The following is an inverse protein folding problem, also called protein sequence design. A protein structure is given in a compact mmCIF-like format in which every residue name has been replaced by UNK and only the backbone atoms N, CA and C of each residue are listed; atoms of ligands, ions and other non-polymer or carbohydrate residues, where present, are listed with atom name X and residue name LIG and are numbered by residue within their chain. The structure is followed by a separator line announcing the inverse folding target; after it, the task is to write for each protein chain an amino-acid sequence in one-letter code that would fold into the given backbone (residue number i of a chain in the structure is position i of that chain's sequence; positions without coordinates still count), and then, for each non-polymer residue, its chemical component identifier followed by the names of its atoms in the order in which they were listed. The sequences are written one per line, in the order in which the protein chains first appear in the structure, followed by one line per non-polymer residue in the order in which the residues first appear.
data_IF_602893763017
#
_entry.id   IF_602893763017
#
_cell.length_a   1.000
_cell.length_b   1.000
_cell.length_c   1.000
_cell.angle_alpha   90.00
_cell.angle_beta   90.00
_cell.angle_gamma   90.00
#
_symmetry.space_group_name_H-M   'P 1'
#
loop_
_entity.id
_entity.type
_entity.pdbx_description
1 polymer ?
#
# COMPACT_ATOMS: atom_id res chain seq x y z
N UNK A 1 -15.66 -6.77 8.55
CA UNK A 1 -14.74 -6.13 9.27
C UNK A 1 -13.79 -5.73 8.67
N UNK A 2 -13.01 -4.86 8.87
CA UNK A 2 -11.58 -4.50 8.53
C UNK A 2 -10.99 -5.83 8.96
N UNK A 3 -9.84 -6.33 7.66
CA UNK A 3 -9.16 -7.75 7.79
C UNK A 3 -7.61 -7.44 7.94
N UNK A 4 -7.27 -8.33 8.91
CA UNK A 4 -6.25 -8.14 9.19
C UNK A 4 -5.44 -10.03 8.33
N UNK A 5 -4.36 -9.99 7.08
CA UNK A 5 -4.18 -10.74 6.81
C UNK A 5 -3.00 -11.53 7.58
N UNK A 6 -2.98 -12.53 7.93
CA UNK A 6 -1.77 -13.33 8.62
C UNK A 6 -0.90 -14.46 7.82
N UNK A 7 0.25 -13.88 7.86
CA UNK A 7 1.56 -14.73 7.22
C UNK A 7 2.22 -15.08 8.01
N UNK A 8 2.28 -16.73 7.85
CA UNK A 8 3.37 -17.31 9.17
C UNK A 8 3.18 -18.54 8.29
N UNK A 9 4.09 -19.41 8.78
CA UNK A 9 4.22 -21.00 8.55
C UNK A 9 2.97 -21.60 9.02
N UNK A 10 2.93 -23.00 8.52
CA UNK A 10 1.68 -23.67 8.77
C UNK A 10 2.61 -24.95 9.17
N UNK A 11 2.31 -25.54 10.49
CA UNK A 11 2.50 -26.74 11.17
C UNK A 11 1.76 -27.81 11.30
N UNK A 12 0.60 -27.60 11.85
CA UNK A 12 -0.26 -28.26 12.36
C UNK A 12 -0.26 -28.37 13.94
N UNK A 13 1.09 -27.15 14.22
CA UNK A 13 2.13 -27.26 15.62
C UNK A 13 1.97 -25.93 16.35
N UNK A 14 3.16 -25.69 16.81
CA UNK A 14 3.08 -24.81 17.09
C UNK A 14 2.94 -23.18 16.56
N UNK A 15 3.15 -22.72 15.25
CA UNK A 15 2.53 -21.74 14.73
C UNK A 15 0.84 -21.73 14.52
N UNK A 16 0.14 -22.87 14.40
CA UNK A 16 -1.50 -22.90 14.24
C UNK A 16 -1.82 -22.59 16.11
N UNK A 17 -1.15 -23.21 17.07
CA UNK A 17 -1.71 -22.67 18.22
C UNK A 17 -1.17 -21.66 18.99
N UNK A 18 -0.24 -20.79 18.13
CA UNK A 18 0.20 -19.51 18.36
C UNK A 18 -0.69 -18.52 17.93
N UNK A 19 -1.18 -18.56 16.94
CA UNK A 19 -2.29 -18.43 15.99
C UNK A 19 -3.73 -18.04 17.02
N UNK A 20 -4.16 -19.23 17.15
CA UNK A 20 -5.33 -19.36 18.31
C UNK A 20 -5.95 -18.38 19.00
N UNK A 21 -4.36 -18.73 19.87
CA UNK A 21 -4.16 -18.21 21.60
C UNK A 21 -3.71 -16.97 21.27
N UNK A 22 -2.73 -16.55 20.51
CA UNK A 22 -2.42 -15.13 20.38
C UNK A 22 -2.55 -13.98 19.36
N UNK A 23 -2.31 -14.34 18.17
CA UNK A 23 -2.20 -13.61 17.03
C UNK A 23 -3.64 -13.11 16.84
N UNK A 24 -4.51 -14.33 16.53
CA UNK A 24 -6.22 -14.02 16.35
C UNK A 24 -6.81 -13.23 17.95
N UNK A 25 -6.89 -13.24 18.94
CA UNK A 25 -6.70 -12.43 20.21
C UNK A 25 -6.49 -10.84 19.68
N UNK A 26 -5.14 -11.10 19.97
CA UNK A 26 -4.67 -9.57 19.80
C UNK A 26 -5.24 -8.98 18.09
N UNK A 27 -5.35 -9.28 17.49
CA UNK A 27 -6.03 -8.44 16.18
C UNK A 27 -7.18 -8.21 16.59
N UNK A 28 -8.23 -9.24 16.89
CA UNK A 28 -9.33 -8.93 17.51
C UNK A 28 -9.37 -7.76 18.49
N UNK A 29 -8.94 -7.57 19.33
CA UNK A 29 -8.86 -7.05 20.10
C UNK A 29 -8.38 -5.40 19.78
N UNK A 30 -7.71 -5.51 18.78
CA UNK A 30 -7.54 -4.02 18.01
C UNK A 30 -8.47 -4.18 16.57
N UNK A 31 -9.50 -4.34 16.78
CA UNK A 31 -10.97 -4.29 16.20
C UNK A 31 -10.35 -4.60 14.91
N UNK A 32 -10.12 -5.87 14.81
CA UNK A 32 -9.75 -6.65 13.09
C UNK A 32 -10.19 -7.78 13.35
N UNK A 33 -10.65 -7.98 11.62
CA UNK A 33 -10.93 -9.87 11.37
C UNK A 33 -9.57 -10.30 11.07
N UNK A 34 -9.09 -11.43 11.59
CA UNK A 34 -7.56 -12.62 11.53
C UNK A 34 -8.29 -13.31 10.58
N UNK A 35 -7.90 -12.90 9.77
CA UNK A 35 -7.82 -14.19 8.14
C UNK A 35 -6.67 -14.76 7.84
N UNK A 36 -6.44 -16.15 7.87
CA UNK A 36 -5.76 -17.20 7.16
C UNK A 36 -6.36 -17.71 5.96
N UNK A 37 -5.74 -17.44 5.44
CA UNK A 37 -6.25 -18.25 3.80
C UNK A 37 -6.36 -20.02 3.93
N UNK A 38 -5.07 -20.72 4.86
CA UNK A 38 -5.51 -22.08 4.85
C UNK A 38 -6.72 -22.31 5.80
N UNK A 39 -6.97 -21.98 6.27
CA UNK A 39 -8.33 -21.85 7.06
C UNK A 39 -9.95 -21.78 6.46
N UNK A 40 -9.98 -21.53 5.17
CA UNK A 40 -11.01 -20.53 4.14
C UNK A 40 -11.41 -22.05 3.21
N UNK A 41 -12.39 -22.68 3.61
CA UNK A 41 -13.01 -23.76 2.66
C UNK A 41 -13.06 -23.47 1.50
N UNK A 42 -13.27 -22.18 1.17
CA UNK A 42 -13.76 -21.19 -0.68
C UNK A 42 -12.57 -21.11 -1.40
N UNK A 43 -11.18 -21.67 -0.78
CA UNK A 43 -9.96 -21.52 -1.44
C UNK A 43 -9.88 -22.43 -2.71
N UNK A 44 -10.16 -22.00 -3.36
CA UNK A 44 -10.05 -22.99 -4.90
C UNK A 44 -8.45 -22.95 -5.19
N UNK A 45 -7.98 -21.99 -5.62
CA UNK A 45 -6.20 -21.43 -5.58
C UNK A 45 -5.99 -20.96 -4.49
N UNK A 46 -5.27 -21.56 -4.17
CA UNK A 46 -3.78 -21.05 -2.59
C UNK A 46 -3.45 -19.22 -3.27
N UNK A 47 -2.95 -19.57 -4.57
CA UNK A 47 -1.91 -18.07 -4.37
C UNK A 47 -2.29 -17.49 -4.61
N UNK A 48 -3.20 -17.49 -5.91
CA UNK A 48 -4.45 -15.96 -5.97
C UNK A 48 -5.11 -15.85 -4.60
N UNK A 49 -5.39 -16.49 -3.98
CA UNK A 49 -6.80 -15.95 -2.74
C UNK A 49 -5.66 -15.49 -1.37
N UNK A 50 -4.23 -16.03 -1.59
CA UNK A 50 -3.56 -15.53 -0.62
C UNK A 50 -2.87 -13.84 -0.97
N UNK A 51 -2.83 -13.63 -2.76
CA UNK A 51 -2.30 -12.33 -3.29
C UNK A 51 -3.65 -11.06 -3.16
N UNK A 52 -4.58 -11.78 -3.40
CA UNK A 52 -6.10 -11.41 -2.98
C UNK A 52 -6.40 -10.77 -1.96
N UNK A 53 -6.12 -11.59 -1.02
CA UNK A 53 -6.07 -11.40 0.70
C UNK A 53 -5.28 -10.67 1.21
N UNK A 54 -4.04 -10.49 0.59
CA UNK A 54 -3.28 -9.23 1.02
C UNK A 54 -3.40 -8.33 0.49
N UNK A 55 -3.50 -8.07 -0.53
CA UNK A 55 -3.91 -6.73 -1.74
C UNK A 55 -4.86 -6.46 -1.02
N UNK A 56 -6.13 -7.00 -0.23
CA UNK A 56 -7.64 -6.42 0.26
C UNK A 56 -7.49 -6.33 1.87
N UNK A 57 -6.43 -6.75 2.49
CA UNK A 57 -6.30 -6.68 4.01
C UNK A 57 -5.78 -5.17 4.34
N UNK A 58 -6.30 -4.20 5.26
CA UNK A 58 -6.09 -3.45 6.03
C UNK A 58 -4.62 -3.31 6.44
N UNK A 59 -4.32 -4.38 6.93
CA UNK A 59 -2.75 -4.35 7.61
C UNK A 59 -2.63 -5.94 7.72
N UNK A 60 -1.29 -6.57 7.17
CA UNK A 60 -0.53 -7.49 7.50
C UNK A 60 0.17 -7.74 8.50
N UNK A 61 -0.10 -9.35 9.35
CA UNK A 61 0.40 -9.43 10.56
C UNK A 61 1.67 -10.42 10.04
N UNK A 62 2.99 -10.68 9.85
CA UNK A 62 3.85 -11.61 9.47
C UNK A 62 4.98 -12.54 10.71
N UNK A 63 4.88 -13.72 10.75
CA UNK A 63 5.79 -14.34 11.75
C UNK A 63 6.74 -14.61 11.02
N UNK A 64 8.05 -13.86 11.19
CA UNK A 64 9.07 -14.80 10.63
C UNK A 64 10.46 -15.05 11.12
N UNK A 65 9.72 -15.74 12.42
CA UNK A 65 10.49 -16.48 12.84
C UNK A 65 11.53 -17.37 12.46
N UNK A 66 11.25 -18.53 11.43
CA UNK A 66 11.15 -19.73 10.52
C UNK A 66 11.68 -18.62 9.20
N UNK A 67 12.91 -19.42 8.59
CA UNK A 67 13.25 -18.79 6.94
C UNK A 67 12.53 -19.96 6.30
N UNK A 68 10.97 -19.50 6.15
CA UNK A 68 10.35 -19.96 5.23
C UNK A 68 9.44 -19.07 3.77
N UNK A 69 10.21 -20.00 2.65
CA UNK A 69 10.24 -19.41 1.54
C UNK A 69 8.87 -18.81 1.36
N UNK A 70 7.89 -19.26 1.48
CA UNK A 70 6.13 -18.60 1.26
C UNK A 70 6.26 -17.38 2.31
N UNK A 71 6.19 -17.27 3.84
CA UNK A 71 6.49 -16.22 4.34
C UNK A 71 6.94 -14.87 3.61
N UNK A 72 8.55 -15.59 3.44
CA UNK A 72 8.99 -14.01 2.45
C UNK A 72 8.59 -13.95 1.09
N UNK A 73 7.89 -14.95 0.43
CA UNK A 73 7.15 -14.20 -0.89
C UNK A 73 5.51 -13.46 -0.51
N UNK A 74 5.20 -14.24 0.41
CA UNK A 74 4.01 -13.08 0.89
C UNK A 74 4.39 -11.71 1.75
N UNK A 75 5.67 -11.69 2.65
CA UNK A 75 5.97 -10.67 3.24
C UNK A 75 6.25 -9.70 1.73
N UNK A 76 6.89 -10.24 1.00
CA UNK A 76 7.78 -9.32 -0.42
C UNK A 76 6.52 -8.70 -0.92
N UNK A 77 5.35 -9.72 -0.99
CA UNK A 77 4.25 -9.28 -1.76
C UNK A 77 3.19 -8.12 -1.03
N UNK A 78 3.19 -8.20 -0.09
CA UNK A 78 2.82 -7.51 0.79
C UNK A 78 2.73 -5.83 1.06
N UNK A 79 4.74 -5.79 0.61
CA UNK A 79 5.21 -4.88 0.33
C UNK A 79 5.25 -4.35 -0.57
N UNK A 80 5.26 -4.86 -1.50
CA UNK A 80 4.86 -4.58 -2.93
C UNK A 80 2.91 -3.85 -3.62
N UNK A 81 2.36 -4.46 -2.43
CA UNK A 81 1.20 -4.02 -2.63
C UNK A 81 0.85 -2.85 -1.53
N UNK A 82 1.89 -2.36 -1.15
CA UNK A 82 1.71 -1.29 -0.01
C UNK A 82 1.05 -1.48 0.67
N UNK A 83 0.66 -2.30 1.28
CA UNK A 83 0.10 -2.88 2.92
C UNK A 83 1.11 -2.74 3.84
N UNK A 84 0.47 -2.19 4.96
CA UNK A 84 1.29 -2.00 6.21
C UNK A 84 1.40 -3.15 6.86
N UNK A 85 2.74 -3.49 7.47
CA UNK A 85 3.07 -4.81 8.00
C UNK A 85 3.21 -4.78 9.63
N UNK A 86 2.82 -5.69 10.30
CA UNK A 86 3.68 -5.92 11.36
C UNK A 86 4.24 -7.28 11.69
N UNK A 87 5.75 -7.00 11.68
CA UNK A 87 6.33 -8.69 12.01
C UNK A 87 6.38 -8.78 13.15
N UNK A 88 6.95 -10.02 13.78
CA UNK A 88 7.09 -10.05 14.97
C UNK A 88 8.02 -11.79 14.61
N UNK A 89 9.31 -11.55 15.48
CA UNK A 89 10.16 -12.87 15.48
C UNK A 89 10.20 -12.86 16.85
N UNK A 90 10.39 -14.54 16.79
CA UNK A 90 10.99 -14.69 18.26
C UNK A 90 12.78 -14.99 18.28
N UNK A 91 13.19 -14.90 19.73
CA UNK A 91 14.42 -14.69 20.00
C UNK A 91 14.95 -16.28 19.61
N UNK A 92 14.10 -17.86 19.72
CA UNK A 92 14.96 -18.74 19.40
C UNK A 92 15.60 -18.82 17.42
N UNK A 93 14.81 -18.16 17.04
CA UNK A 93 15.18 -17.98 15.43
C UNK A 93 17.05 -18.14 15.37
N UNK A 94 17.25 -19.15 14.08
CA UNK A 94 18.54 -19.58 14.00
C UNK A 94 19.22 -18.71 13.44
N UNK A 95 18.99 -18.03 12.70
CA UNK A 95 19.98 -17.39 12.07
C UNK A 95 19.74 -15.98 12.39
N UNK A 96 21.05 -15.31 12.96
CA UNK A 96 21.51 -14.26 14.11
C UNK A 96 20.94 -13.07 13.21
N UNK A 97 21.08 -13.29 11.90
CA UNK A 97 20.84 -11.65 10.92
C UNK A 97 19.57 -11.89 9.90
N UNK A 98 18.81 -11.02 9.95
CA UNK A 98 17.89 -10.73 8.92
C UNK A 98 18.50 -10.64 7.74
N UNK A 99 17.55 -10.82 6.74
CA UNK A 99 17.74 -10.35 5.35
C UNK A 99 17.78 -8.80 5.25
N UNK A 100 18.74 -8.49 4.19
CA UNK A 100 18.97 -7.28 3.73
C UNK A 100 17.66 -6.22 4.03
N UNK A 101 16.96 -6.81 3.27
CA UNK A 101 15.54 -5.40 3.21
C UNK A 101 14.63 -5.57 4.42
N UNK A 102 15.02 -6.62 5.32
CA UNK A 102 14.28 -6.70 6.61
C UNK A 102 15.06 -6.14 7.69
N UNK A 103 16.02 -5.40 7.23
CA UNK A 103 16.95 -5.53 8.86
C UNK A 103 16.81 -4.12 9.51
N UNK A 104 16.82 -2.92 8.64
CA UNK A 104 16.06 -1.80 8.36
C UNK A 104 14.83 -1.46 9.17
N UNK A 105 13.62 -2.22 9.10
CA UNK A 105 12.32 -2.23 9.62
C UNK A 105 12.16 -3.08 11.32
N UNK A 106 10.94 -2.41 11.55
CA UNK A 106 10.46 -2.88 12.97
C UNK A 106 9.74 -4.30 12.80
N UNK A 107 10.59 -4.71 13.66
CA UNK A 107 10.11 -6.14 14.08
C UNK A 107 9.86 -6.06 15.47
N UNK A 108 8.53 -6.82 16.51
CA UNK A 108 8.66 -7.37 17.22
C UNK A 108 9.43 -8.80 17.73
N UNK A 109 10.38 -8.42 18.70
CA UNK A 109 11.02 -9.57 18.96
C UNK A 109 10.12 -9.88 20.16
N UNK A 110 10.06 -11.46 20.17
CA UNK A 110 9.67 -12.01 22.00
C UNK A 110 10.50 -13.39 21.71
N UNK A 111 10.25 -13.37 23.15
CA UNK A 111 10.70 -14.91 23.60
C UNK A 111 9.45 -15.89 23.54
N UNK A 112 9.92 -17.15 23.87
CA UNK A 112 8.80 -18.49 23.87
C UNK A 112 9.03 -19.14 25.46
N UNK A 113 10.15 -18.67 26.23
CA UNK A 113 10.33 -19.23 27.62
C UNK A 113 9.17 -19.41 28.64
N UNK A 114 8.16 -18.37 28.47
CA UNK A 114 7.54 -18.66 29.55
C UNK A 114 5.90 -18.21 29.18
N UNK A 115 5.06 -18.60 29.43
CA UNK A 115 3.32 -17.68 28.89
C UNK A 115 3.51 -16.40 29.10
N UNK A 116 4.05 -15.93 30.03
CA UNK A 116 4.18 -14.20 30.34
C UNK A 116 5.00 -13.71 29.55
N UNK A 117 5.53 -14.23 28.64
CA UNK A 117 6.09 -13.39 27.19
C UNK A 117 5.54 -13.54 25.77
N UNK A 118 4.16 -14.40 26.45
CA UNK A 118 3.35 -14.72 24.67
C UNK A 118 2.26 -13.49 25.25
N UNK A 119 1.89 -13.08 26.75
CA UNK A 119 1.04 -12.04 27.17
C UNK A 119 1.97 -10.52 26.55
N UNK A 120 2.90 -10.45 26.81
CA UNK A 120 3.46 -9.26 26.10
C UNK A 120 3.51 -9.25 24.71
N UNK A 121 3.56 -10.41 24.58
CA UNK A 121 3.66 -10.07 22.66
C UNK A 121 2.69 -9.75 22.28
N UNK A 122 1.33 -10.57 23.14
CA UNK A 122 0.08 -9.86 22.28
C UNK A 122 -0.53 -9.11 23.10
N UNK A 123 0.02 -8.05 23.82
CA UNK A 123 -0.08 -6.49 24.04
C UNK A 123 0.54 -5.35 23.27
N UNK A 124 1.47 -6.25 23.04
CA UNK A 124 2.97 -5.25 21.97
C UNK A 124 2.09 -5.54 20.46
N UNK A 125 1.86 -6.40 20.18
CA UNK A 125 1.40 -6.79 18.97
C UNK A 125 -0.28 -5.77 18.74
N UNK A 126 -1.47 -6.08 19.90
CA UNK A 126 -2.40 -4.81 20.02
C UNK A 126 -2.20 -4.00 19.91
N UNK A 127 -1.11 -3.03 20.37
CA UNK A 127 -0.65 -1.63 20.65
C UNK A 127 -0.24 -1.52 19.38
N UNK A 128 0.55 -2.17 18.61
CA UNK A 128 1.07 -1.57 17.62
C UNK A 128 0.22 -1.72 16.12
N UNK A 129 -0.71 -2.82 16.09
CA UNK A 129 -2.29 -2.60 15.56
C UNK A 129 -2.96 -1.73 15.54
N UNK A 130 -3.39 -1.17 16.32
CA UNK A 130 -3.97 0.17 16.92
C UNK A 130 -3.37 1.18 16.55
N UNK A 131 -2.24 1.26 16.76
CA UNK A 131 -1.65 2.46 16.09
C UNK A 131 -1.23 2.95 15.03
N UNK A 132 -1.06 1.63 14.12
CA UNK A 132 -0.65 1.71 12.50
C UNK A 132 -2.66 1.96 11.98
N UNK A 133 -3.13 1.77 12.37
CA UNK A 133 -4.60 1.35 12.15
C UNK A 133 -5.33 3.24 12.35
N UNK A 134 -5.13 3.55 13.18
CA UNK A 134 -5.26 5.21 13.85
C UNK A 134 -4.40 6.13 13.11
N UNK A 135 -3.01 5.27 13.06
CA UNK A 135 -2.23 6.71 11.63
C UNK A 135 -2.84 6.70 10.29
N UNK A 136 -3.44 5.07 9.99
CA UNK A 136 -3.93 5.08 8.49
C UNK A 136 -5.23 6.34 8.74
N UNK A 137 -6.22 5.65 9.60
CA UNK A 137 -7.55 6.90 9.27
C UNK A 137 -6.83 8.28 9.54
N UNK A 138 -6.06 8.32 10.00
CA UNK A 138 -5.77 10.06 10.36
C UNK A 138 -5.16 10.50 8.88
N UNK A 139 -4.08 10.16 8.35
CA UNK A 139 -4.34 10.50 6.97
C UNK A 139 -5.02 10.17 5.94
N UNK A 140 -6.03 9.34 6.24
CA UNK A 140 -7.35 8.98 5.57
C UNK A 140 -8.28 10.31 5.96
N UNK A 141 -8.62 10.77 6.76
CA UNK A 141 -9.07 11.95 7.24
C UNK A 141 -7.83 13.30 6.88
N UNK A 142 -6.96 13.07 7.19
CA UNK A 142 -6.16 14.71 6.49
C UNK A 142 -6.42 14.63 4.84
N UNK A 143 -6.72 14.05 4.70
CA UNK A 143 -6.50 13.63 2.95
C UNK A 143 -8.16 13.90 3.04
N UNK A 144 -8.97 13.45 3.08
CA UNK A 144 -10.23 13.88 2.88
C UNK A 144 -10.83 15.27 3.44
N UNK A 145 -10.27 15.59 4.60
CA UNK A 145 -10.22 16.90 5.36
C UNK A 145 -9.28 18.33 4.88
N UNK A 146 -8.67 17.81 4.27
CA UNK A 146 -7.81 18.76 3.20
C UNK A 146 -8.20 20.15 2.67
N UNK A 147 -8.45 21.47 3.38
CA UNK A 147 -8.96 22.82 3.56
C UNK A 147 -8.84 23.45 1.90
N UNK A 148 -9.10 22.78 1.06
CA UNK A 148 -8.82 23.55 -0.14
C UNK A 148 -9.32 24.36 -0.08
N UNK A 149 -8.47 25.67 -0.52
CA UNK A 149 -8.42 27.06 -0.91
C UNK A 149 -8.59 26.62 -2.55
N UNK A 150 -9.77 26.26 -3.45
CA UNK A 150 -9.92 25.96 -4.30
C UNK A 150 -9.06 27.04 -5.47
N UNK A 151 -7.99 26.06 -5.89
CA UNK A 151 -7.18 26.80 -7.27
C UNK A 151 -8.28 27.00 -8.43
N UNK A 152 -9.02 27.76 -8.47
CA UNK A 152 -10.30 27.76 -9.41
C UNK A 152 -11.04 26.72 -10.04
N UNK A 153 -11.49 26.49 -9.29
CA UNK A 153 -12.39 24.55 -8.23
C UNK A 153 -11.36 23.82 -8.36
N UNK A 154 -10.04 24.09 -9.08
CA UNK A 154 -10.01 22.61 -8.27
C UNK A 154 -8.88 22.65 -6.78
N UNK A 155 -8.46 21.27 -6.50
CA UNK A 155 -8.14 21.05 -4.86
C UNK A 155 -6.66 20.97 -5.47
N UNK A 156 -5.66 21.31 -4.95
CA UNK A 156 -4.44 21.07 -4.53
C UNK A 156 -3.44 19.65 -4.98
N UNK A 157 -4.44 18.68 -4.67
CA UNK A 157 -4.57 17.02 -5.04
C UNK A 157 -5.00 17.20 -6.24
N UNK A 158 -6.14 17.75 -7.05
CA UNK A 158 -6.94 17.39 -8.28
C UNK A 158 -5.85 17.87 -9.16
N UNK A 159 -4.81 19.24 -9.04
CA UNK A 159 -4.08 20.04 -9.62
C UNK A 159 -3.35 19.36 -9.39
N UNK A 160 -2.10 18.83 -9.16
CA UNK A 160 -1.18 17.05 -8.70
C UNK A 160 -1.61 16.43 -9.77
N UNK A 161 -2.51 15.99 -9.78
CA UNK A 161 -2.79 14.42 -10.37
C UNK A 161 -3.72 14.91 -12.19
N UNK A 162 -4.06 16.02 -12.07
CA UNK A 162 -3.99 16.55 -13.71
C UNK A 162 -2.70 16.99 -14.08
N UNK A 163 -1.88 17.45 -13.48
CA UNK A 163 -0.52 17.77 -14.14
C UNK A 163 0.04 16.59 -14.37
N UNK A 164 0.08 15.46 -13.77
CA UNK A 164 0.49 14.40 -13.57
C UNK A 164 0.07 13.48 -15.06
N UNK A 165 -1.55 13.44 -15.18
CA UNK A 165 -1.29 12.55 -16.38
C UNK A 165 -1.46 13.42 -17.35
N UNK A 166 -1.07 14.44 -17.61
CA UNK A 166 -1.19 15.72 -18.82
C UNK A 166 0.40 15.59 -19.00
N UNK A 167 1.20 15.34 -18.31
CA UNK A 167 2.76 15.64 -18.30
C UNK A 167 3.35 14.18 -18.78
N UNK A 168 2.60 12.73 -18.39
CA UNK A 168 3.09 11.42 -19.15
C UNK A 168 2.48 11.40 -20.18
N UNK A 169 1.18 11.92 -20.95
CA UNK A 169 0.94 11.80 -21.76
C UNK A 169 2.00 11.94 -23.23
N UNK A 170 2.11 10.69 -23.94
CA UNK A 170 3.20 11.10 -25.29
C UNK A 170 2.26 11.90 -26.16
N UNK A 171 1.04 12.12 -26.40
CA UNK A 171 0.43 12.86 -26.64
C UNK A 171 -0.15 13.54 -25.92
N UNK A 172 -1.02 15.09 -26.38
CA UNK A 172 -2.55 15.21 -25.40
C UNK A 172 -3.39 14.68 -25.88
N UNK A 173 -4.28 14.49 -24.90
CA UNK A 173 -5.54 13.64 -24.82
C UNK A 173 -5.34 12.23 -25.28
N UNK A 174 -4.14 11.54 -25.32
CA UNK A 174 -3.79 9.80 -25.05
C UNK A 174 -3.68 9.74 -23.75
N UNK A 175 -4.95 8.56 -23.46
CA UNK A 175 -4.53 7.87 -22.49
C UNK A 175 -3.00 7.58 -21.51
N UNK A 176 -2.74 7.35 -20.85
CA UNK A 176 -1.76 6.90 -19.75
C UNK A 176 -2.54 5.68 -18.85
N UNK A 177 -1.30 4.93 -18.34
CA UNK A 177 -1.58 4.20 -17.35
C UNK A 177 -2.31 4.37 -16.17
N UNK A 178 -3.41 3.47 -15.67
CA UNK A 178 -3.86 4.16 -14.08
C UNK A 178 -2.36 4.02 -12.87
N UNK A 179 -1.58 2.75 -13.48
CA UNK A 179 -0.78 2.47 -12.62
C UNK A 179 0.63 3.56 -13.12
N UNK A 180 1.10 3.54 -14.00
CA UNK A 180 1.86 5.07 -13.90
C UNK A 180 1.41 6.37 -13.07
N UNK A 181 0.18 6.94 -13.80
CA UNK A 181 -0.08 8.29 -12.92
C UNK A 181 -0.11 8.17 -11.85
N UNK A 182 -0.43 6.82 -11.18
CA UNK A 182 -0.52 6.82 -9.47
C UNK A 182 1.08 6.63 -9.01
N UNK A 183 1.55 5.92 -9.71
CA UNK A 183 3.34 5.86 -9.32
C UNK A 183 4.09 7.56 -9.07
N UNK A 184 3.23 8.40 -10.30
CA UNK A 184 4.54 9.76 -10.34
C UNK A 184 3.40 10.51 -8.86
N UNK A 185 2.03 10.23 -9.32
CA UNK A 185 1.44 11.35 -8.16
C UNK A 185 2.12 11.04 -7.04
N UNK A 186 2.03 9.68 -6.48
CA UNK A 186 2.87 9.13 -5.42
C UNK A 186 4.41 10.21 -5.15
N UNK A 187 4.98 9.86 -5.96
CA UNK A 187 6.11 10.71 -6.25
C UNK A 187 6.58 12.41 -5.99
N UNK A 188 4.98 12.88 -6.43
CA UNK A 188 4.42 14.22 -6.36
C UNK A 188 3.99 14.51 -4.30
N UNK A 189 4.00 13.54 -3.79
CA UNK A 189 3.97 13.24 -2.60
C UNK A 189 2.17 13.31 -2.20
N UNK A 190 1.16 12.36 -3.16
CA UNK A 190 -0.39 12.53 -3.29
C UNK A 190 -0.19 10.60 -2.89
N UNK A 191 -1.09 10.58 -2.27
CA UNK A 191 -1.50 9.47 -1.32
C UNK A 191 -2.16 8.43 -2.34
N UNK A 192 -2.33 7.09 -2.22
CA UNK A 192 -3.40 6.15 -3.24
C UNK A 192 -5.04 6.71 -2.75
N UNK A 193 -5.00 7.11 -1.65
CA UNK A 193 -6.46 7.85 -1.30
C UNK A 193 -6.60 9.19 -2.06
N UNK A 194 -5.82 10.11 -1.87
CA UNK A 194 -5.99 11.30 -2.58
C UNK A 194 -5.94 10.97 -4.18
N UNK A 195 -5.06 10.58 -4.92
CA UNK A 195 -5.41 9.75 -5.92
C UNK A 195 -6.81 9.41 -6.63
N UNK A 196 -7.46 8.24 -5.64
CA UNK A 196 -8.46 8.27 -6.05
C UNK A 196 -9.43 8.80 -6.26
N UNK A 197 -9.16 9.50 -5.06
CA UNK A 197 -10.40 11.17 -4.58
C UNK A 197 -10.18 11.75 -5.80
N UNK A 198 -9.13 12.42 -6.03
CA UNK A 198 -9.02 13.39 -7.36
C UNK A 198 -9.32 12.89 -8.88
N UNK A 199 -9.30 11.54 -9.20
CA UNK A 199 -9.58 10.98 -10.58
C UNK A 199 -11.08 11.14 -10.16
N UNK A 200 -11.72 10.15 -9.53
CA UNK A 200 -13.34 10.84 -8.82
C UNK A 200 -13.69 12.00 -9.56
N UNK A 201 -13.37 12.83 -8.51
CA UNK A 201 -13.73 14.54 -8.93
C UNK A 201 -13.46 15.05 -10.43
N UNK A 202 -12.14 14.72 -10.99
CA UNK A 202 -11.73 15.26 -11.95
C UNK A 202 -12.51 14.66 -12.80
N UNK A 203 -13.16 13.16 -12.63
CA UNK A 203 -13.96 12.88 -13.98
C UNK A 203 -15.43 13.45 -13.94
N UNK A 204 -16.00 13.44 -12.74
CA UNK A 204 -17.02 13.78 -12.32
C UNK A 204 -17.10 15.98 -12.97
N UNK A 205 -15.87 16.20 -13.11
CA UNK A 205 -16.04 17.61 -13.19
C UNK A 205 -15.40 17.90 -14.94
N UNK A 206 -15.63 16.50 -15.79
CA UNK A 206 -15.12 16.33 -16.93
C UNK A 206 -13.59 16.79 -17.62
N UNK A 207 -12.44 16.84 -16.30
CA UNK A 207 -11.40 17.51 -16.74
C UNK A 207 -10.40 16.39 -17.18
N UNK A 208 -11.05 15.08 -16.74
CA UNK A 208 -9.90 13.95 -17.44
C UNK A 208 -11.21 12.78 -17.63
N UNK A 209 -11.14 11.79 -18.61
CA UNK A 209 -11.85 10.69 -18.42
C UNK A 209 -10.98 9.63 -18.84
N UNK A 210 -12.07 8.41 -18.04
CA UNK A 210 -11.42 7.18 -18.48
C UNK A 210 -11.74 6.22 -19.88
N UNK A 211 -10.25 5.84 -20.07
CA UNK A 211 -10.60 5.15 -21.74
C UNK A 211 -9.97 3.48 -21.36
N UNK A 212 -10.87 2.66 -22.26
CA UNK A 212 -10.24 1.47 -21.86
C UNK A 212 -9.36 1.04 -22.87
N UNK A 213 -8.03 0.76 -22.16
CA UNK A 213 -6.51 0.32 -23.07
C UNK A 213 -6.57 -0.94 -23.82
N UNK A 214 -6.11 -1.05 -24.84
CA UNK A 214 -5.92 -3.04 -25.11
C UNK A 214 -4.48 -3.42 -24.87
N UNK A 215 -4.41 -4.67 -24.31
CA UNK A 215 -2.97 -4.70 -23.97
C UNK A 215 -2.83 -6.11 -25.44
N UNK A 216 -1.54 -5.71 -26.58
CA UNK A 216 -1.94 -6.44 -27.75
C UNK A 216 -1.32 -7.58 -26.82
N UNK A 217 -0.15 -7.34 -25.85
CA UNK A 217 0.26 -8.96 -25.38
C UNK A 217 -0.25 -9.49 -24.77
N UNK A 218 -1.46 -9.48 -24.07
CA UNK A 218 -1.62 -10.47 -22.93
C UNK A 218 -3.26 -10.13 -23.67
N UNK A 219 -4.02 -9.47 -24.27
CA UNK A 219 -5.71 -9.52 -25.48
C UNK A 219 -6.31 -9.18 -23.89
N UNK A 220 -5.57 -8.81 -22.73
CA UNK A 220 -6.59 -8.08 -21.85
C UNK A 220 -7.06 -6.40 -22.20
N UNK A 221 -8.00 -6.56 -21.71
CA UNK A 221 -7.99 -4.53 -21.50
C UNK A 221 -7.61 -4.20 -20.41
N UNK A 222 -7.48 -2.91 -20.15
CA UNK A 222 -6.97 -2.08 -18.87
C UNK A 222 -7.81 -0.75 -18.96
N UNK A 223 -7.99 0.01 -17.74
CA UNK A 223 -8.19 1.51 -17.83
C UNK A 223 -6.88 2.42 -17.89
N UNK A 224 -6.85 3.66 -18.91
CA UNK A 224 -6.49 4.23 -18.75
C UNK A 224 -6.85 5.71 -18.49
N UNK A 225 -6.14 6.72 -18.22
CA UNK A 225 -6.19 7.88 -17.79
C UNK A 225 -6.28 9.26 -18.80
N UNK A 226 -6.79 9.76 -19.15
CA UNK A 226 -6.74 11.14 -20.45
C UNK A 226 -6.81 12.28 -20.35
N UNK A 227 -6.49 12.90 -20.36
CA UNK A 227 -7.33 14.50 -19.86
C UNK A 227 -8.25 15.00 -21.12
N UNK A 228 -8.92 15.37 -20.86
CA UNK A 228 -10.13 16.13 -21.51
C UNK A 228 -10.32 17.25 -21.56
N UNK A 229 -10.52 17.88 -22.88
CA UNK A 229 -10.55 19.41 -23.07
C UNK A 229 -10.90 20.42 -22.39
N UNK A 230 -11.76 20.47 -21.49
CA UNK A 230 -11.84 20.92 -20.51
C UNK A 230 -11.24 20.94 -19.32
N UNK A 231 -9.82 20.09 -19.44
CA UNK A 231 -8.97 19.62 -18.32
C UNK A 231 -7.49 20.69 -18.68
N UNK A 232 -7.59 20.68 -20.41
CA UNK A 232 -6.66 21.33 -21.35
C UNK A 232 -6.88 22.71 -20.82
N UNK A 233 -8.18 23.34 -21.47
CA UNK A 233 -8.39 24.54 -21.13
C UNK A 233 -7.91 25.05 -19.53
N UNK A 234 -8.44 24.20 -18.52
CA UNK A 234 -7.99 24.65 -17.61
C UNK A 234 -6.25 24.85 -17.18
N UNK A 235 -5.53 23.73 -17.60
CA UNK A 235 -4.31 23.85 -17.61
C UNK A 235 -3.66 24.57 -18.29
N UNK A 236 -4.58 25.36 -19.31
CA UNK A 236 -3.63 26.46 -20.06
C UNK A 236 -4.09 27.78 -19.54
N UNK A 237 -5.06 27.85 -18.74
CA UNK A 237 -5.56 29.01 -18.23
C UNK A 237 -4.91 28.79 -16.70
N UNK A 238 -4.18 28.41 -16.23
CA UNK A 238 -3.22 28.02 -15.18
C UNK A 238 -2.15 27.90 -15.50
N UNK A 239 -1.55 28.27 -16.48
CA UNK A 239 -0.41 27.62 -17.06
C UNK A 239 1.07 27.83 -16.09
N UNK A 240 1.07 29.01 -15.71
CA UNK A 240 2.00 29.22 -14.53
C UNK A 240 2.61 28.80 -13.49
N UNK A 241 1.47 27.88 -12.81
CA UNK A 241 1.44 26.98 -12.12
C UNK A 241 2.04 26.44 -12.45
N UNK A 242 2.41 25.30 -13.71
CA UNK A 242 3.07 24.26 -14.06
C UNK A 242 4.58 24.75 -14.27
N UNK A 243 5.50 23.68 -14.09
CA UNK A 243 7.25 23.78 -14.34
C UNK A 243 7.57 23.40 -15.65
N UNK A 244 7.46 24.40 -16.74
CA UNK A 244 7.38 24.05 -18.04
C UNK A 244 8.98 23.55 -18.32
N UNK A 245 9.82 24.43 -17.43
CA UNK A 245 11.11 23.62 -17.86
C UNK A 245 11.83 23.46 -16.53
N UNK A 246 12.42 22.27 -17.03
CA UNK A 246 13.58 21.39 -16.28
C UNK A 246 14.44 22.45 -14.84
N UNK A 247 14.54 23.15 -14.19
CA UNK A 247 16.18 23.26 -13.63
C UNK A 247 17.14 22.71 -13.97
N UNK A 248 17.98 22.70 -14.75
CA UNK A 248 19.53 21.72 -14.66
C UNK A 248 19.99 21.51 -13.34
N UNK A 249 19.56 19.82 -12.92
CA UNK A 249 20.28 19.09 -12.11
C UNK A 249 21.56 19.90 -11.86
N UNK A 250 22.13 20.37 -11.19
CA UNK A 250 24.09 20.43 -10.40
C UNK A 250 24.18 18.95 -10.55
N UNK A 251 25.20 18.74 -11.55
CA UNK A 251 25.89 16.98 -10.65
C UNK A 251 27.00 17.13 -9.35
N UNK A 252 25.89 16.53 -8.82
CA UNK A 252 26.46 16.25 -7.46
C UNK A 252 27.69 15.00 -8.15
N UNK A 253 28.83 15.35 -8.39
CA UNK A 253 30.43 14.46 -8.89
C UNK A 253 30.24 14.05 -7.03
N UNK A 254 30.20 12.85 -6.48
CA UNK A 254 30.47 12.59 -5.12
C UNK A 254 29.74 11.01 -4.65
N UNK A 255 29.77 9.86 -5.37
CA UNK A 255 29.36 9.01 -4.66
C UNK A 255 30.74 7.94 -4.37
N UNK A 256 31.16 8.12 -3.46
CA UNK A 256 32.51 7.00 -2.85
C UNK A 256 31.74 5.68 -2.85
N UNK A 257 32.43 4.17 -3.78
CA UNK A 257 32.26 3.19 -3.74
C UNK A 257 32.91 2.83 -2.16
#
# INVERSE_FOLDING_TARGET
MTTCFVIQPFDSGKYDKRFQDIYKPAIEAAGLEAYRVDQDPGVLVPIESIEKGIRQAAICLADITADNPNVWYELGYAFASDRPVVMVCSEERTGKKYPFDIQHRSIIPYSADAPSDFDRLRESLTAKLKAIIEKVEVLDQIAESDPVTPIEGLTQVEVLVLAVIAGEAYMPNNAVTVHSARHDAERAGVTNMGFNLAVRKLTAKKFIRVEELWDERDGESYNGLAVDEDGWRWIETNESRFVLHRQDKKKDDDIPF
#
